data_IF_014695897066
#
_entry.id   IF_014695897066
#
_cell.length_a   1.000
_cell.length_b   1.000
_cell.length_c   1.000
_cell.angle_alpha   90.00
_cell.angle_beta   90.00
_cell.angle_gamma   90.00
#
_symmetry.space_group_name_H-M   'P 1'
#
loop_
_entity.id
_entity.type
_entity.pdbx_description
1 polymer ?
#
# COMPACT_ATOMS: atom_id res chain seq x y z
N UNK A 1 3.98 -0.76 14.51
CA UNK A 1 4.56 -0.72 13.72
C UNK A 1 4.59 0.74 12.95
N UNK A 2 5.72 1.28 12.12
CA UNK A 2 5.45 3.07 12.04
C UNK A 2 4.99 2.73 10.28
N UNK A 3 5.46 1.64 9.61
CA UNK A 3 5.66 1.42 7.97
C UNK A 3 5.01 -0.22 7.38
N UNK A 4 4.71 -1.23 8.73
CA UNK A 4 4.53 -2.28 8.34
C UNK A 4 2.62 -2.42 8.51
N UNK A 5 1.78 -3.62 9.00
CA UNK A 5 0.56 -3.55 9.28
C UNK A 5 0.72 -2.85 10.38
N UNK A 6 -0.18 -1.30 10.13
CA UNK A 6 -0.96 -0.54 11.24
C UNK A 6 -2.10 -1.06 11.72
N UNK A 7 -1.47 -2.01 13.21
CA UNK A 7 -2.41 -2.75 14.10
C UNK A 7 -3.28 -1.86 15.13
N UNK A 8 -4.61 -2.00 15.01
CA UNK A 8 -5.48 -1.52 15.85
C UNK A 8 -5.38 -1.59 17.44
N UNK A 9 -5.22 -1.27 18.40
CA UNK A 9 -5.79 -1.92 19.49
C UNK A 9 -6.84 -2.93 19.91
N UNK A 10 -7.85 -2.59 19.02
CA UNK A 10 -8.88 -3.86 18.62
C UNK A 10 -8.80 -4.77 18.05
N UNK A 11 -7.87 -5.02 17.56
CA UNK A 11 -7.62 -6.24 16.71
C UNK A 11 -6.57 -7.11 17.40
N UNK A 12 -6.18 -6.65 18.72
CA UNK A 12 -4.81 -7.39 19.32
C UNK A 12 -5.46 -7.10 20.69
N UNK A 13 -6.22 -6.47 20.79
CA UNK A 13 -6.83 -6.49 22.84
C UNK A 13 -6.91 -8.41 23.41
N UNK A 14 -7.49 -8.82 22.32
CA UNK A 14 -7.91 -10.24 22.83
C UNK A 14 -6.77 -11.44 22.84
N UNK A 15 -5.86 -11.25 22.05
CA UNK A 15 -4.37 -11.66 21.99
C UNK A 15 -3.54 -11.11 23.21
N UNK A 16 -3.46 -9.98 23.30
CA UNK A 16 -3.20 -9.12 24.60
C UNK A 16 -3.21 -9.84 26.47
N UNK A 17 -4.48 -10.29 26.23
CA UNK A 17 -4.94 -11.15 27.38
C UNK A 17 -4.75 -12.54 27.59
N UNK A 18 -4.94 -13.53 26.18
CA UNK A 18 -5.27 -14.75 25.97
C UNK A 18 -4.73 -15.04 24.94
N UNK A 19 -3.31 -15.06 24.98
CA UNK A 19 -2.42 -15.68 23.86
C UNK A 19 -2.40 -17.25 23.79
N UNK A 20 -3.08 -17.46 22.71
CA UNK A 20 -2.91 -18.93 22.52
C UNK A 20 -1.17 -19.16 21.76
N UNK A 21 -0.71 -19.92 22.88
CA UNK A 21 0.79 -20.71 21.33
C UNK A 21 0.37 -21.85 20.52
N UNK A 22 0.33 -21.89 19.76
CA UNK A 22 -0.28 -22.75 18.96
C UNK A 22 0.97 -22.73 18.30
N UNK A 23 1.80 -24.53 17.52
CA UNK A 23 2.62 -24.80 16.59
C UNK A 23 2.08 -24.67 15.39
N UNK A 24 1.36 -24.54 15.00
CA UNK A 24 0.53 -24.26 13.57
C UNK A 24 0.87 -22.85 13.06
N UNK A 25 0.55 -22.21 14.29
CA UNK A 25 0.67 -20.55 13.83
C UNK A 25 2.18 -19.75 13.79
N UNK A 26 2.69 -20.68 14.89
CA UNK A 26 4.26 -20.86 14.65
C UNK A 26 5.08 -20.99 13.60
N UNK A 27 4.28 -22.28 13.11
CA UNK A 27 4.80 -23.01 11.35
C UNK A 27 4.71 -22.03 10.49
N UNK A 28 3.61 -21.43 10.78
CA UNK A 28 2.53 -20.25 9.79
C UNK A 28 3.93 -19.24 9.34
N UNK A 29 4.08 -18.54 11.01
CA UNK A 29 4.81 -17.41 10.88
C UNK A 29 6.51 -17.19 10.08
N UNK A 30 6.82 -18.69 10.50
CA UNK A 30 8.42 -18.77 10.23
C UNK A 30 8.07 -19.09 9.12
N UNK A 31 7.38 -19.87 7.82
CA UNK A 31 6.89 -19.63 6.39
C UNK A 31 7.03 -18.34 6.03
N UNK A 32 6.33 -17.38 6.39
CA UNK A 32 5.80 -15.92 6.21
C UNK A 32 7.03 -15.51 6.56
N UNK A 33 7.31 -15.24 7.37
CA UNK A 33 9.08 -14.87 7.65
C UNK A 33 9.93 -14.85 6.34
N UNK A 34 10.18 -16.27 6.30
CA UNK A 34 11.18 -16.30 5.39
C UNK A 34 10.52 -16.41 4.02
N UNK A 35 9.04 -16.27 3.64
CA UNK A 35 8.81 -15.91 2.32
C UNK A 35 8.81 -14.49 2.07
N UNK A 36 9.11 -13.56 3.02
CA UNK A 36 9.76 -11.99 2.95
C UNK A 36 10.64 -11.89 3.10
N UNK A 37 11.72 -12.54 3.64
CA UNK A 37 12.94 -12.29 3.51
C UNK A 37 13.22 -12.91 1.64
N UNK A 38 13.06 -13.55 1.11
CA UNK A 38 13.09 -14.17 0.00
C UNK A 38 12.73 -12.94 -1.36
N UNK A 39 11.77 -12.66 -1.00
CA UNK A 39 10.85 -11.18 -1.72
C UNK A 39 12.25 -10.05 -1.61
N UNK A 40 12.29 -9.92 -0.14
CA UNK A 40 13.28 -8.65 -0.05
C UNK A 40 15.02 -9.13 -0.79
N UNK A 41 15.21 -10.40 -0.74
CA UNK A 41 16.55 -10.59 -1.09
C UNK A 41 16.51 -11.15 -2.57
N UNK A 42 15.81 -11.43 -3.16
CA UNK A 42 15.65 -12.28 -4.17
C UNK A 42 15.35 -11.56 -5.65
N UNK A 43 13.75 -11.04 -4.79
CA UNK A 43 13.33 -9.88 -6.20
C UNK A 43 14.30 -8.44 -5.58
N UNK A 44 13.30 -7.45 -4.58
CA UNK A 44 13.47 -6.25 -4.64
C UNK A 44 14.87 -5.56 -4.59
N UNK A 45 15.72 -6.28 -3.96
CA UNK A 45 17.12 -6.15 -3.75
C UNK A 45 17.54 -6.17 -5.68
N UNK A 46 17.23 -7.40 -6.11
CA UNK A 46 18.18 -7.77 -7.19
C UNK A 46 17.76 -6.56 -8.71
N UNK A 47 16.38 -5.96 -8.44
CA UNK A 47 15.88 -5.10 -9.52
C UNK A 47 16.36 -3.52 -8.69
N UNK A 48 16.48 -3.36 -7.99
CA UNK A 48 16.77 -1.91 -6.90
C UNK A 48 17.79 -1.50 -7.70
N UNK A 49 18.95 -2.05 -8.45
CA UNK A 49 20.09 -0.84 -9.00
C UNK A 49 19.58 -0.63 -10.22
N UNK A 50 18.52 -1.30 -11.15
CA UNK A 50 17.99 -0.87 -12.25
C UNK A 50 17.05 0.35 -12.16
N UNK A 51 16.48 -0.06 -10.65
CA UNK A 51 15.80 1.48 -10.40
C UNK A 51 16.30 2.74 -10.10
N UNK A 52 17.68 2.50 -9.30
CA UNK A 52 18.23 3.24 -9.27
C UNK A 52 18.91 3.77 -10.32
N UNK A 53 19.46 3.06 -11.22
CA UNK A 53 20.33 3.82 -12.40
C UNK A 53 19.27 4.83 -13.10
N UNK A 54 18.18 4.30 -13.08
CA UNK A 54 17.44 5.24 -14.12
C UNK A 54 16.78 6.78 -13.45
N UNK A 55 17.11 6.83 -11.77
CA UNK A 55 16.31 7.88 -11.46
C UNK A 55 17.61 8.73 -11.08
N UNK A 56 18.88 8.54 -11.37
CA UNK A 56 20.19 9.38 -10.43
C UNK A 56 20.45 9.44 -12.13
N UNK A 57 20.56 9.02 -13.06
CA UNK A 57 20.99 9.79 -14.50
C UNK A 57 19.95 11.59 -15.03
N UNK A 58 21.25 11.94 -15.12
CA UNK A 58 20.82 13.40 -15.35
C UNK A 58 19.16 12.88 -16.99
N UNK A 59 18.36 13.67 -16.84
CA UNK A 59 17.19 13.54 -17.73
C UNK A 59 17.33 13.63 -18.99
N UNK A 60 18.49 14.71 -19.51
CA UNK A 60 18.80 14.30 -20.86
C UNK A 60 19.67 13.43 -21.24
N UNK A 61 20.07 12.65 -20.54
CA UNK A 61 21.11 11.90 -21.06
C UNK A 61 20.57 10.22 -20.83
N UNK A 62 19.02 9.82 -20.40
CA UNK A 62 18.22 8.96 -20.49
C UNK A 62 17.65 8.50 -21.46
N UNK A 63 17.47 7.23 -22.04
CA UNK A 63 16.37 7.14 -23.32
C UNK A 63 15.44 6.74 -22.70
N UNK A 64 14.59 6.65 -23.88
CA UNK A 64 13.17 6.70 -23.71
C UNK A 64 12.66 4.99 -22.99
N UNK A 65 13.97 4.03 -23.61
CA UNK A 65 13.51 2.36 -23.10
C UNK A 65 14.18 2.26 -21.83
N UNK A 66 15.21 3.00 -21.56
CA UNK A 66 16.32 3.14 -19.73
C UNK A 66 15.00 3.66 -18.93
N UNK A 67 14.36 4.89 -19.30
CA UNK A 67 13.20 5.64 -18.35
C UNK A 67 12.12 4.34 -18.10
N UNK A 68 11.61 3.62 -19.19
CA UNK A 68 10.52 2.84 -18.97
C UNK A 68 11.18 1.73 -18.31
N UNK A 69 12.23 1.20 -18.53
CA UNK A 69 12.71 0.38 -17.97
C UNK A 69 12.80 0.29 -16.51
N UNK A 70 13.62 1.58 -15.99
CA UNK A 70 13.39 1.81 -14.82
C UNK A 70 12.05 2.13 -13.94
N UNK A 71 11.44 2.55 -14.55
CA UNK A 71 10.03 2.74 -14.26
C UNK A 71 9.42 1.32 -13.92
N UNK A 72 9.06 0.45 -14.53
CA UNK A 72 8.85 -0.95 -14.61
C UNK A 72 10.05 -1.58 -13.35
N UNK A 73 11.02 -1.55 -13.02
CA UNK A 73 12.28 -2.02 -12.28
C UNK A 73 11.29 -1.54 -10.60
N UNK A 74 11.20 0.08 -11.11
CA UNK A 74 10.86 0.74 -9.72
C UNK A 74 9.68 0.22 -9.05
N UNK A 75 8.83 -0.36 -10.01
CA UNK A 75 7.27 -0.44 -9.68
C UNK A 75 7.41 -2.12 -8.79
N UNK A 76 8.02 -3.00 -9.32
CA UNK A 76 8.36 -4.26 -8.58
C UNK A 76 9.44 -3.93 -8.09
N UNK A 77 10.13 -3.16 -7.33
CA UNK A 77 11.41 -3.03 -6.56
C UNK A 77 9.99 -2.69 -5.44
N UNK A 78 9.76 -1.70 -5.43
CA UNK A 78 8.47 -0.69 -4.42
C UNK A 78 7.92 -2.03 -3.84
N UNK A 79 7.06 -2.57 -4.82
CA UNK A 79 6.00 -3.75 -3.92
C UNK A 79 6.52 -4.69 -3.52
N UNK A 80 7.79 -5.27 -4.43
CA UNK A 80 8.39 -6.65 -3.49
C UNK A 80 9.11 -6.17 -2.15
N UNK A 81 9.94 -4.89 -2.13
CA UNK A 81 10.27 -4.29 -1.21
C UNK A 81 9.24 -4.21 0.30
N UNK A 82 7.84 -3.90 -0.05
CA UNK A 82 7.01 -3.50 1.16
C UNK A 82 6.06 -4.51 1.45
N UNK A 83 6.43 -5.21 0.47
CA UNK A 83 5.22 -6.47 0.95
C UNK A 83 5.73 -7.49 1.87
N UNK A 84 7.23 -7.44 1.52
CA UNK A 84 8.22 -8.30 1.85
C UNK A 84 8.27 -8.04 3.23
N UNK A 85 8.45 -6.61 3.51
CA UNK A 85 8.70 -6.31 4.90
C UNK A 85 7.18 -6.50 5.91
N UNK A 86 6.39 -6.20 5.24
CA UNK A 86 4.96 -7.13 5.28
C UNK A 86 4.53 -8.44 6.27
N UNK A 87 4.99 -9.06 5.05
CA UNK A 87 4.97 -10.13 5.44
C UNK A 87 6.40 -11.16 6.99
N UNK A 88 7.41 -10.37 6.85
CA UNK A 88 8.17 -10.85 7.67
C UNK A 88 7.91 -9.95 8.83
N UNK A 89 6.73 -8.93 9.53
CA UNK A 89 6.45 -8.65 10.40
C UNK A 89 5.03 -9.44 10.66
N UNK A 90 4.16 -9.74 9.65
CA UNK A 90 3.07 -10.74 9.80
C UNK A 90 3.47 -11.96 10.58
N UNK A 91 5.00 -12.74 9.58
CA UNK A 91 5.49 -13.81 10.61
C UNK A 91 5.86 -13.75 11.79
N UNK A 92 6.53 -12.23 12.43
CA UNK A 92 7.11 -12.66 14.05
C UNK A 92 5.99 -12.41 14.45
N UNK A 93 5.01 -11.77 14.14
CA UNK A 93 3.50 -11.41 15.03
C UNK A 93 2.62 -12.85 15.18
N UNK A 94 2.84 -13.78 14.31
CA UNK A 94 2.32 -15.16 14.14
C UNK A 94 3.46 -15.86 14.92
N UNK A 95 4.31 -15.92 14.93
CA UNK A 95 5.52 -17.02 16.01
C UNK A 95 5.44 -16.76 17.53
N UNK A 96 4.97 -14.84 17.89
CA UNK A 96 4.79 -14.20 19.09
C UNK A 96 3.33 -14.69 19.24
N UNK A 97 2.65 -15.51 18.71
CA UNK A 97 0.99 -15.68 19.18
C UNK A 97 0.12 -14.73 18.30
N UNK A 98 0.49 -13.35 17.63
CA UNK A 98 -0.23 -12.67 17.64
C UNK A 98 -1.06 -12.87 15.72
N UNK A 99 -2.05 -12.64 15.34
CA UNK A 99 -2.73 -12.51 14.22
C UNK A 99 -2.96 -11.25 13.54
N UNK A 100 -1.96 -10.45 12.62
CA UNK A 100 -2.04 -9.74 11.96
C UNK A 100 -2.99 -9.47 10.50
N UNK A 101 -3.67 -8.38 10.70
CA UNK A 101 -3.81 -8.46 8.83
C UNK A 101 -3.05 -8.30 8.07
N UNK A 102 -3.56 -8.76 6.58
CA UNK A 102 -2.95 -8.65 5.59
C UNK A 102 -2.95 -7.21 4.84
N UNK A 103 -1.61 -6.94 4.32
CA UNK A 103 -1.52 -5.54 4.05
C UNK A 103 -0.91 -5.33 2.53
N UNK A 104 -0.76 -6.13 1.86
CA UNK A 104 -1.46 -6.48 0.66
C UNK A 104 -2.14 -7.18 -0.16
N UNK A 105 -3.12 -7.49 -1.38
CA UNK A 105 -3.60 -8.36 -1.66
C UNK A 105 -3.10 -8.07 -3.50
N UNK A 106 -2.00 -8.79 -4.34
CA UNK A 106 -2.14 -8.18 -5.28
C UNK A 106 -2.62 -7.56 -6.08
N UNK A 107 -1.49 -6.23 -5.26
CA UNK A 107 -2.17 -4.69 -6.17
C UNK A 107 -2.61 -4.32 -7.40
N UNK A 108 -1.28 -4.78 -8.35
CA UNK A 108 -1.24 -4.90 -9.70
C UNK A 108 -2.31 -5.72 -10.64
N UNK A 109 -3.05 -6.20 -9.81
CA UNK A 109 -4.32 -7.35 -10.60
C UNK A 109 -5.50 -6.39 -10.27
N UNK A 110 -5.44 -5.07 -9.46
CA UNK A 110 -5.98 -4.32 -9.91
C UNK A 110 -6.71 -3.86 -11.64
N UNK A 111 -8.35 -3.40 -11.24
CA UNK A 111 -8.98 -3.18 -12.33
C UNK A 111 -9.25 -1.88 -12.63
N UNK A 112 -8.89 -0.79 -11.28
CA UNK A 112 -9.55 0.08 -10.31
C UNK A 112 -8.35 0.72 -9.74
N UNK A 113 -8.29 2.15 -9.89
CA UNK A 113 -7.63 2.52 -8.74
C UNK A 113 -8.42 2.84 -7.34
N UNK A 114 -9.69 2.79 -7.15
CA UNK A 114 -10.22 2.36 -6.01
C UNK A 114 -9.60 0.63 -5.73
N UNK A 115 -9.92 -0.12 -6.63
CA UNK A 115 -9.78 -1.16 -6.11
C UNK A 115 -7.91 -1.45 -6.10
N UNK A 116 -6.91 -1.12 -6.72
CA UNK A 116 -5.83 -0.72 -6.20
C UNK A 116 -5.98 -0.24 -4.76
N UNK A 117 -6.39 0.80 -4.15
CA UNK A 117 -6.11 0.88 -2.69
C UNK A 117 -6.73 0.12 -1.80
N UNK A 118 -7.66 -0.67 -2.29
CA UNK A 118 -8.40 -1.78 -1.30
C UNK A 118 -6.79 -3.01 -1.63
N UNK A 119 -6.00 -3.14 -2.42
CA UNK A 119 -5.14 -4.32 -2.53
C UNK A 119 -3.55 -3.45 -2.04
N UNK A 120 -3.30 -1.99 -2.29
CA UNK A 120 -1.99 -1.24 -1.29
C UNK A 120 -2.33 -1.28 0.41
N UNK A 121 -1.21 -1.42 0.60
CA UNK A 121 -1.29 -0.72 2.08
C UNK A 121 -2.20 -0.68 2.73
N UNK A 122 -2.93 -2.06 3.04
CA UNK A 122 -4.65 -2.22 3.22
C UNK A 122 -4.91 -1.42 4.74
N UNK A 123 -3.93 -1.72 5.56
CA UNK A 123 -3.57 -1.30 7.05
C UNK A 123 -3.89 0.25 6.89
N UNK A 124 -3.18 0.83 6.34
CA UNK A 124 -3.22 2.41 6.13
C UNK A 124 -4.35 2.90 5.43
N UNK A 125 -4.73 2.37 4.50
CA UNK A 125 -6.00 2.88 3.84
C UNK A 125 -7.46 2.69 5.03
N UNK A 126 -7.07 1.60 5.44
CA UNK A 126 -8.68 1.33 6.13
C UNK A 126 -8.59 1.95 7.36
N UNK A 127 -7.48 2.56 8.07
CA UNK A 127 -7.13 3.58 9.19
C UNK A 127 -7.39 4.61 8.61
N UNK A 128 -6.97 5.32 7.17
CA UNK A 128 -7.47 6.41 6.80
C UNK A 128 -8.90 6.91 6.85
N UNK A 129 -9.66 5.30 6.13
CA UNK A 129 -10.86 5.54 6.10
C UNK A 129 -11.80 5.35 7.22
N UNK A 130 -11.18 4.60 8.25
CA UNK A 130 -12.04 5.13 9.64
C UNK A 130 -11.75 6.11 10.36
N UNK A 131 -10.75 6.41 10.38
CA UNK A 131 -10.16 7.73 11.25
C UNK A 131 -10.33 9.32 10.79
N UNK A 132 -10.40 9.29 9.09
CA UNK A 132 -10.60 10.43 8.52
C UNK A 132 -11.64 10.58 7.70
N UNK A 133 -12.25 9.53 6.55
CA UNK A 133 -12.86 9.57 5.65
C UNK A 133 -14.50 9.70 6.39
N UNK A 134 -14.65 8.49 6.70
CA UNK A 134 -15.95 8.37 7.76
C UNK A 134 -16.29 9.44 8.97
N UNK A 135 -15.19 9.64 9.43
CA UNK A 135 -15.69 11.16 10.53
C UNK A 135 -16.40 12.38 9.74
N UNK A 136 -15.23 12.78 8.50
CA UNK A 136 -15.81 13.86 7.52
C UNK A 136 -17.01 13.96 6.81
N UNK A 137 -17.83 12.41 7.04
CA UNK A 137 -19.33 12.14 6.43
C UNK A 137 -19.25 11.15 5.50
N UNK A 138 -18.09 10.38 5.44
CA UNK A 138 -17.83 9.59 4.40
C UNK A 138 -18.54 10.16 3.01
N UNK A 139 -19.37 8.56 2.35
CA UNK A 139 -20.06 8.66 1.21
C UNK A 139 -21.54 9.11 1.50
N UNK A 140 -21.65 9.90 2.64
CA UNK A 140 -23.41 9.84 2.66
C UNK A 140 -23.43 11.71 3.38
N UNK A 141 -22.89 12.43 2.33
CA UNK A 141 -23.10 13.60 2.05
C UNK A 141 -23.07 13.96 1.01
N UNK A 142 -23.19 15.12 0.32
CA UNK A 142 -23.56 16.01 -1.35
C UNK A 142 -22.19 15.53 -1.82
N UNK A 143 -22.21 14.97 -2.75
CA UNK A 143 -21.00 14.87 -3.57
C UNK A 143 -19.84 15.70 -4.09
N UNK A 144 -20.05 16.80 -3.82
CA UNK A 144 -18.62 17.93 -3.85
C UNK A 144 -18.19 17.76 -2.20
N UNK A 145 -18.93 17.66 -1.25
CA UNK A 145 -18.13 17.17 -0.24
C UNK A 145 -17.38 15.82 -0.21
N UNK A 146 -17.64 14.76 -0.85
CA UNK A 146 -17.15 13.79 -0.90
C UNK A 146 -16.14 14.17 -1.61
N UNK A 147 -15.81 14.45 -2.81
CA UNK A 147 -14.60 15.19 -3.18
C UNK A 147 -13.86 15.63 -2.41
N UNK A 148 -13.73 16.73 -1.53
CA UNK A 148 -13.57 17.45 -0.66
C UNK A 148 -12.54 16.38 0.15
N UNK A 149 -13.43 15.27 0.98
CA UNK A 149 -12.89 14.42 1.82
C UNK A 149 -12.18 13.43 1.19
N UNK A 150 -12.24 13.40 -0.05
CA UNK A 150 -11.01 12.60 -0.62
C UNK A 150 -9.87 13.21 -1.15
N UNK A 151 -9.21 14.51 -1.30
CA UNK A 151 -8.41 15.31 -1.50
C UNK A 151 -8.18 15.22 0.19
N UNK A 152 -8.22 15.75 0.95
CA UNK A 152 -8.18 15.82 2.34
C UNK A 152 -7.71 14.68 2.93
N UNK A 153 -7.94 13.22 2.48
CA UNK A 153 -8.13 11.89 3.05
C UNK A 153 -6.42 11.70 2.45
N UNK A 154 -6.35 11.82 0.87
CA UNK A 154 -4.95 12.32 0.05
C UNK A 154 -3.82 12.99 0.63
N UNK A 155 -4.07 14.13 0.74
CA UNK A 155 -3.51 15.32 1.51
C UNK A 155 -3.06 14.77 2.65
N UNK A 156 -3.44 14.26 3.74
CA UNK A 156 -3.17 13.99 5.17
C UNK A 156 -2.00 12.24 4.80
N UNK A 157 -2.60 11.75 3.53
CA UNK A 157 -1.67 10.63 2.54
C UNK A 157 -0.18 11.05 2.79
N UNK A 158 -0.38 12.22 1.76
CA UNK A 158 0.98 12.29 1.28
C UNK A 158 1.78 13.06 2.56
N UNK A 159 1.59 13.74 3.27
CA UNK A 159 2.35 14.49 4.45
C UNK A 159 2.33 13.28 5.68
N UNK A 160 1.43 12.00 5.84
CA UNK A 160 2.19 11.47 6.46
C UNK A 160 3.13 10.49 5.98
N UNK A 161 3.50 10.60 4.67
CA UNK A 161 4.78 9.66 3.99
C UNK A 161 5.99 10.63 3.95
N UNK A 162 5.57 11.67 3.93
CA UNK A 162 7.12 13.17 4.48
C UNK A 162 6.70 14.35 4.09
N UNK A 163 7.32 15.67 4.98
CA UNK A 163 7.14 16.80 4.82
C UNK A 163 7.29 17.43 3.72
N UNK A 164 7.66 16.64 2.41
CA UNK A 164 8.18 17.15 1.17
C UNK A 164 7.39 17.64 0.48
N UNK A 165 7.39 18.49 -0.32
CA UNK A 165 6.37 18.80 -1.59
C UNK A 165 5.63 17.72 -2.60
N UNK A 166 7.35 17.14 -2.79
CA UNK A 166 7.03 15.78 -3.57
C UNK A 166 5.53 14.77 -3.25
N UNK A 167 5.53 14.38 -1.94
CA UNK A 167 4.62 13.43 -1.75
C UNK A 167 3.36 14.09 -1.03
N UNK A 168 3.13 15.58 -1.19
CA UNK A 168 2.14 16.22 -0.98
C UNK A 168 1.22 16.19 -2.76
N UNK A 169 1.99 15.90 -3.31
CA UNK A 169 1.66 16.83 -4.98
C UNK A 169 0.98 15.04 -5.22
N UNK A 170 1.71 13.92 -4.99
CA UNK A 170 1.62 12.57 -5.20
C UNK A 170 0.52 12.58 -4.34
N UNK A 171 0.31 12.74 -3.53
CA UNK A 171 -0.86 12.86 -2.73
C UNK A 171 -1.99 12.77 -3.21
N UNK A 172 -2.19 14.64 -3.68
CA UNK A 172 -3.19 14.53 -3.97
C UNK A 172 -3.84 14.55 -5.52
N UNK A 173 -2.44 14.43 -6.23
CA UNK A 173 -2.53 13.09 -7.72
C UNK A 173 -3.50 11.84 -7.29
N UNK A 174 -3.04 11.28 -6.30
CA UNK A 174 -3.94 10.18 -6.16
C UNK A 174 -5.23 9.89 -6.32
N UNK A 175 -5.45 11.26 -4.69
CA UNK A 175 -7.43 11.99 -4.65
C UNK A 175 -7.98 12.34 -5.76
N UNK A 176 -7.30 13.36 -6.75
CA UNK A 176 -7.95 13.51 -8.25
C UNK A 176 -8.02 12.25 -8.87
N UNK A 177 -7.28 11.49 -9.00
CA UNK A 177 -7.67 10.41 -9.77
C UNK A 177 -8.74 9.34 -9.54
N UNK A 178 -8.96 9.57 -7.98
CA UNK A 178 -10.11 8.86 -7.57
C UNK A 178 -11.35 9.66 -7.80
N UNK A 179 -11.06 10.41 -7.46
CA UNK A 179 -12.57 11.60 -8.32
C UNK A 179 -12.77 11.49 -9.65
N UNK A 180 -11.65 11.61 -10.45
CA UNK A 180 -11.70 11.18 -11.97
C UNK A 180 -12.66 9.46 -12.17
N UNK A 181 -11.97 8.55 -11.79
CA UNK A 181 -12.98 7.30 -11.71
C UNK A 181 -14.27 7.76 -11.20
N UNK A 182 -14.67 8.22 -10.28
CA UNK A 182 -16.10 8.66 -9.44
C UNK A 182 -16.75 9.18 -10.61
N UNK A 183 -16.44 10.10 -11.49
CA UNK A 183 -16.98 11.06 -12.31
C UNK A 183 -17.28 10.07 -13.59
N UNK A 184 -16.51 9.47 -14.31
CA UNK A 184 -16.45 8.98 -15.16
C UNK A 184 -15.94 7.64 -15.49
N UNK A 185 -14.54 7.71 -15.15
CA UNK A 185 -13.57 6.53 -15.49
C UNK A 185 -14.02 4.96 -15.04
N UNK A 186 -14.69 5.25 -14.27
CA UNK A 186 -15.52 3.99 -13.42
C UNK A 186 -16.59 3.52 -14.69
N UNK A 187 -17.05 4.02 -15.50
CA UNK A 187 -17.78 3.26 -15.90
C UNK A 187 -17.68 3.46 -17.42
N UNK A 188 -16.04 3.87 -18.16
CA UNK A 188 -15.29 3.76 -19.07
C UNK A 188 -14.58 1.98 -18.46
N UNK A 189 -13.99 2.14 -17.50
CA UNK A 189 -13.09 1.05 -16.93
C UNK A 189 -14.39 -0.32 -16.77
N UNK A 190 -15.81 0.00 -16.66
CA UNK A 190 -16.76 -1.23 -16.51
C UNK A 190 -16.79 -2.03 -17.99
N UNK A 191 -16.55 -0.69 -18.84
CA UNK A 191 -16.99 -1.56 -20.49
C UNK A 191 -16.02 -2.48 -20.90
N UNK A 192 -14.41 -1.92 -20.41
CA UNK A 192 -13.51 -2.81 -20.93
C UNK A 192 -13.35 -4.17 -20.44
N UNK A 193 -12.94 -5.47 -21.16
CA UNK A 193 -13.27 -6.98 -21.18
C UNK A 193 -11.87 -7.43 -19.75
N UNK A 194 -12.27 -8.07 -18.79
CA UNK A 194 -11.51 -8.29 -17.90
C UNK A 194 -10.66 -9.62 -18.40
#
# INVERSE_FOLDING_TARGET
LIAGPIVRYKQVKDDLVDRTYDQSLFSYGLYRFILGVNKKILIANSVAPIANMAFTYHVASISTSDAWLGAVAYMIQIYFDFSAYSDMAIGLASMAGFRFSENFNQPYLSTSIKDFWRRWHISLSSWLRDYVYIPLGGSRVPTYRIYVNLITVFFLCGLWHGANMTFVIWGLYNGLFLILERLFLGDLLARVPK
#
